data_IF_709053852411
#
_entry.id   IF_709053852411
#
_cell.length_a   1.000
_cell.length_b   1.000
_cell.length_c   1.000
_cell.angle_alpha   90.00
_cell.angle_beta   90.00
_cell.angle_gamma   90.00
#
_symmetry.space_group_name_H-M   'P 1'
#
loop_
_entity.id
_entity.type
_entity.pdbx_description
1 polymer ?
#
# COMPACT_ATOMS: atom_id res chain seq x y z
N UNK A 1 -16.51 -6.00 0.61
CA UNK A 1 -15.42 -6.32 1.60
C UNK A 1 -16.27 -6.24 2.84
N UNK A 2 -15.63 -6.49 4.01
CA UNK A 2 -16.35 -6.45 5.28
C UNK A 2 -15.90 -4.98 5.68
N UNK A 3 -17.04 -4.16 6.05
CA UNK A 3 -16.99 -2.73 6.40
C UNK A 3 -16.46 -2.24 7.24
N UNK A 4 -15.31 -1.65 7.05
CA UNK A 4 -14.19 -1.01 8.29
C UNK A 4 -15.66 -0.51 8.89
N UNK A 5 -15.33 -0.42 10.17
CA UNK A 5 -16.30 0.47 11.18
C UNK A 5 -15.92 1.60 11.24
N UNK A 6 -17.01 2.86 11.78
CA UNK A 6 -17.08 4.32 11.80
C UNK A 6 -15.93 4.35 12.57
N UNK A 7 -15.65 3.72 13.52
CA UNK A 7 -14.49 3.94 14.64
C UNK A 7 -13.48 3.38 14.40
N UNK A 8 -13.30 2.44 13.63
CA UNK A 8 -11.95 1.95 12.72
C UNK A 8 -11.62 3.15 11.50
N UNK A 9 -12.31 3.24 11.29
CA UNK A 9 -12.62 4.39 10.02
C UNK A 9 -11.24 5.90 10.95
N UNK A 10 -12.14 6.16 11.95
CA UNK A 10 -11.73 7.78 12.78
C UNK A 10 -10.68 8.31 12.50
N UNK A 11 -10.19 6.45 13.15
CA UNK A 11 -8.63 6.12 14.01
C UNK A 11 -7.20 6.00 12.40
N UNK A 12 -7.62 5.63 11.40
CA UNK A 12 -6.91 5.42 10.02
C UNK A 12 -6.98 6.56 9.67
N UNK A 13 -8.06 7.65 9.45
CA UNK A 13 -8.07 8.79 8.77
C UNK A 13 -7.44 9.75 9.76
N UNK A 14 -6.95 10.14 11.11
CA UNK A 14 -6.78 10.58 12.07
C UNK A 14 -4.93 10.66 11.86
N UNK A 15 -4.43 9.40 11.73
CA UNK A 15 -2.95 8.66 11.81
C UNK A 15 -2.25 9.06 10.49
N UNK A 16 -3.52 9.14 9.28
CA UNK A 16 -3.32 9.56 7.98
C UNK A 16 -2.77 10.83 7.18
N UNK A 17 -4.03 11.39 8.33
CA UNK A 17 -3.60 12.69 8.19
C UNK A 17 -2.24 13.48 8.79
N UNK A 18 -2.45 13.29 9.40
CA UNK A 18 -0.95 13.56 10.21
C UNK A 18 0.24 13.28 9.23
N UNK A 19 0.29 12.39 8.66
CA UNK A 19 1.37 11.70 7.85
C UNK A 19 1.52 13.19 6.97
N UNK A 20 0.53 12.95 6.26
CA UNK A 20 0.41 13.60 4.82
C UNK A 20 0.07 15.14 5.28
N UNK A 21 0.27 15.61 6.51
CA UNK A 21 0.82 17.14 6.78
C UNK A 21 2.34 16.92 6.54
N UNK A 22 2.79 16.33 6.96
CA UNK A 22 4.23 16.32 6.83
C UNK A 22 4.91 16.02 5.12
N UNK A 23 4.03 15.87 4.31
CA UNK A 23 4.46 15.41 3.10
C UNK A 23 4.25 16.87 1.36
N UNK A 24 5.48 16.84 1.16
CA UNK A 24 5.43 17.41 0.12
C UNK A 24 5.67 16.72 -1.02
N UNK A 25 5.45 17.54 -2.71
CA UNK A 25 5.67 16.52 -3.83
C UNK A 25 7.05 15.90 -4.51
N UNK A 26 8.10 16.43 -3.84
CA UNK A 26 9.02 15.25 -3.60
C UNK A 26 8.87 14.34 -2.96
N UNK A 27 9.14 14.33 -1.51
CA UNK A 27 8.45 13.16 -0.38
C UNK A 27 7.77 12.49 -1.02
N UNK A 28 6.93 12.77 -1.55
CA UNK A 28 5.50 11.62 -1.87
C UNK A 28 5.92 10.11 -2.69
N UNK A 29 6.62 11.19 -3.47
CA UNK A 29 7.01 10.11 -4.52
C UNK A 29 8.31 8.91 -4.45
N UNK A 30 9.14 9.36 -3.07
CA UNK A 30 10.05 8.55 -2.22
C UNK A 30 9.61 8.09 -1.08
N UNK A 31 9.06 8.64 -0.10
CA UNK A 31 8.40 7.86 1.13
C UNK A 31 6.96 7.32 1.05
N UNK A 32 6.20 7.54 0.28
CA UNK A 32 4.51 6.87 0.39
C UNK A 32 5.09 4.88 -0.27
N UNK A 33 5.76 5.40 -1.19
CA UNK A 33 5.63 3.91 -1.89
C UNK A 33 6.60 3.15 -0.60
N UNK A 34 7.59 3.73 -0.07
CA UNK A 34 8.67 2.89 1.00
C UNK A 34 7.69 2.94 2.11
N UNK A 35 6.74 3.57 2.58
CA UNK A 35 5.99 3.20 3.73
C UNK A 35 5.08 2.12 3.49
N UNK A 36 4.10 2.66 2.30
CA UNK A 36 3.17 1.29 2.24
C UNK A 36 4.16 -0.41 1.80
N UNK A 37 5.36 -0.12 1.49
CA UNK A 37 6.27 -1.51 1.15
C UNK A 37 6.15 -1.91 2.78
N UNK A 38 6.51 -0.89 3.58
CA UNK A 38 6.93 -1.35 4.94
C UNK A 38 5.95 -1.95 5.65
N UNK A 39 4.56 -1.26 5.56
CA UNK A 39 3.41 -1.52 6.14
C UNK A 39 2.95 -3.12 5.16
N UNK A 40 3.08 -3.52 4.18
CA UNK A 40 3.41 -5.01 3.57
C UNK A 40 3.53 -5.77 4.35
N UNK A 41 5.29 -5.57 4.15
CA UNK A 41 6.32 -6.36 5.59
C UNK A 41 6.06 -6.50 6.48
N UNK A 42 5.59 -5.62 7.32
CA UNK A 42 5.09 -5.55 8.93
C UNK A 42 3.39 -6.58 8.85
N UNK A 43 2.88 -6.48 8.15
CA UNK A 43 1.76 -6.97 8.36
C UNK A 43 1.01 -8.66 7.57
N UNK A 44 1.78 -8.64 6.31
CA UNK A 44 1.62 -9.55 5.72
C UNK A 44 3.00 -10.38 4.94
N UNK A 45 4.48 -10.09 5.45
CA UNK A 45 5.59 -10.83 5.72
C UNK A 45 5.81 -11.64 6.62
N UNK A 46 5.20 -11.48 7.67
CA UNK A 46 6.26 -12.52 8.73
C UNK A 46 4.98 -13.58 8.94
N UNK A 47 5.46 -14.29 8.89
CA UNK A 47 4.59 -15.91 9.20
C UNK A 47 4.82 -17.34 8.76
N UNK A 48 5.43 -18.35 9.16
CA UNK A 48 5.93 -19.69 8.29
C UNK A 48 4.70 -20.18 7.55
N UNK A 49 3.42 -20.19 7.91
CA UNK A 49 2.44 -21.00 7.28
C UNK A 49 1.36 -20.76 6.64
N UNK A 50 1.62 -19.27 6.57
CA UNK A 50 0.16 -18.27 5.91
C UNK A 50 0.79 -17.62 5.07
N UNK A 51 2.12 -17.65 4.98
CA UNK A 51 3.11 -16.46 4.28
C UNK A 51 2.35 -16.28 2.99
N UNK A 52 2.08 -17.13 2.08
CA UNK A 52 2.08 -17.09 0.69
C UNK A 52 0.76 -16.50 0.10
N UNK A 53 -0.44 -16.98 0.47
CA UNK A 53 -1.88 -16.70 0.59
C UNK A 53 -2.18 -15.22 1.02
N UNK A 54 -1.15 -14.49 1.99
CA UNK A 54 -1.35 -13.29 2.48
C UNK A 54 -0.52 -12.41 1.70
N UNK A 55 0.32 -12.86 1.49
CA UNK A 55 1.64 -11.85 -0.12
C UNK A 55 0.76 -11.94 -1.03
N UNK A 56 -0.07 -12.79 -1.48
CA UNK A 56 -0.67 -12.90 -2.78
C UNK A 56 -2.31 -11.96 -2.67
N UNK A 57 -2.66 -11.65 -1.35
CA UNK A 57 -4.04 -11.53 -1.03
C UNK A 57 -3.40 -9.73 -1.13
N UNK A 58 -2.32 -9.13 -0.78
CA UNK A 58 -2.38 -7.88 -0.84
C UNK A 58 -1.77 -7.36 -2.42
N UNK A 59 -1.09 -8.62 -3.36
CA UNK A 59 -1.30 -8.13 -4.59
C UNK A 59 -2.59 -7.83 -5.12
N UNK A 60 -3.25 -8.99 -4.66
CA UNK A 60 -4.91 -8.63 -5.51
C UNK A 60 -5.11 -7.45 -4.44
N UNK A 61 -4.90 -6.94 -3.53
CA UNK A 61 -5.70 -5.42 -2.84
C UNK A 61 -5.05 -4.50 -4.02
N UNK A 62 -3.80 -4.80 -4.13
CA UNK A 62 -3.41 -3.39 -4.93
C UNK A 62 -3.61 -3.70 -6.35
N UNK A 63 -3.76 -4.71 -7.11
CA UNK A 63 -4.28 -4.74 -8.27
C UNK A 63 -6.00 -4.08 -8.64
N UNK A 64 -6.39 -4.74 -7.39
CA UNK A 64 -7.92 -3.83 -7.57
C UNK A 64 -8.37 -2.55 -7.08
N UNK A 65 -7.21 -1.92 -6.90
CA UNK A 65 -7.27 -0.58 -6.42
C UNK A 65 -7.08 0.26 -7.43
N UNK A 66 -5.76 -0.04 -7.87
CA UNK A 66 -4.88 0.21 -9.34
C UNK A 66 -6.40 0.47 -10.34
N UNK A 67 -6.96 -0.87 -10.64
CA UNK A 67 -8.06 -0.99 -11.74
C UNK A 67 -9.31 0.27 -11.32
N UNK A 68 -9.48 0.04 -9.84
CA UNK A 68 -10.30 1.01 -9.31
C UNK A 68 -10.04 2.35 -9.64
N UNK A 69 -9.08 2.61 -9.64
CA UNK A 69 -8.70 4.02 -9.56
C UNK A 69 -8.69 4.57 -11.10
N UNK A 70 -8.42 3.77 -12.19
CA UNK A 70 -8.41 3.66 -13.30
C UNK A 70 -9.88 3.64 -13.88
N UNK A 71 -10.92 2.84 -13.34
CA UNK A 71 -12.18 2.97 -13.90
C UNK A 71 -13.12 4.48 -13.29
N UNK A 72 -12.76 4.65 -12.24
CA UNK A 72 -13.32 6.02 -11.49
C UNK A 72 -12.71 7.29 -12.14
N UNK A 73 -11.70 7.29 -12.83
CA UNK A 73 -11.12 8.68 -12.83
C UNK A 73 -11.06 8.34 -14.34
N UNK A 74 -11.46 7.36 -15.26
CA UNK A 74 -11.73 7.60 -16.95
C UNK A 74 -10.20 7.75 -17.41
N UNK A 75 -8.98 6.95 -17.23
CA UNK A 75 -7.75 7.02 -17.01
C UNK A 75 -7.57 5.80 -17.93
N UNK A 76 -6.99 6.37 -19.41
CA UNK A 76 -6.99 5.14 -20.30
C UNK A 76 -6.07 4.31 -20.19
N UNK A 77 -5.85 3.19 -20.79
CA UNK A 77 -5.13 2.28 -20.92
C UNK A 77 -3.58 2.63 -20.88
N UNK A 78 -3.05 3.39 -21.16
CA UNK A 78 -1.56 4.17 -21.19
C UNK A 78 -0.80 4.34 -19.76
N UNK A 79 -0.14 3.20 -19.07
CA UNK A 79 0.32 3.79 -17.77
C UNK A 79 1.34 4.64 -17.88
N UNK A 80 2.01 5.66 -17.02
CA UNK A 80 3.12 6.28 -16.80
C UNK A 80 3.67 5.05 -16.88
N UNK A 81 5.14 5.46 -16.98
CA UNK A 81 6.23 3.93 -16.88
C UNK A 81 5.98 3.80 -15.12
N UNK A 82 5.87 3.03 -14.69
CA UNK A 82 6.21 2.16 -13.80
C UNK A 82 7.07 3.13 -12.73
N UNK A 83 6.75 3.55 -11.28
CA UNK A 83 7.87 4.58 -10.39
C UNK A 83 8.96 3.46 -10.39
N UNK A 84 10.07 3.60 -10.32
CA UNK A 84 10.87 2.87 -9.73
C UNK A 84 10.96 3.25 -8.31
N UNK A 85 10.79 1.82 -7.33
CA UNK A 85 10.84 2.34 -5.92
C UNK A 85 12.12 2.00 -5.50
N UNK A 86 12.44 3.04 -5.01
CA UNK A 86 13.97 2.82 -4.39
C UNK A 86 14.01 2.15 -2.75
N UNK A 87 15.02 1.35 -2.32
CA UNK A 87 14.79 1.16 -1.40
C UNK A 87 15.14 1.80 0.49
N UNK A 88 14.66 3.23 -0.07
CA UNK A 88 14.85 4.31 0.93
C UNK A 88 14.74 3.93 1.90
N UNK A 89 15.71 4.54 2.85
CA UNK A 89 15.42 4.43 4.12
C UNK A 89 14.43 5.70 4.59
N UNK A 90 13.46 4.98 5.37
CA UNK A 90 12.33 5.81 5.68
C UNK A 90 13.07 6.80 6.83
N UNK A 91 12.82 7.77 7.24
CA UNK A 91 13.01 9.17 7.99
C UNK A 91 11.66 8.51 9.23
N UNK A 92 12.63 9.83 10.05
CA UNK A 92 11.72 9.50 11.43
C UNK A 92 10.16 9.50 12.00
N UNK A 93 9.73 10.23 10.61
CA UNK A 93 8.49 10.68 10.69
C UNK A 93 7.58 9.01 10.29
N UNK A 94 8.10 9.24 8.79
CA UNK A 94 7.36 7.82 8.14
C UNK A 94 7.67 6.75 9.00
N UNK A 95 8.36 6.38 9.38
CA UNK A 95 8.76 5.17 10.73
C UNK A 95 8.00 5.31 11.57
N UNK A 96 7.40 6.24 11.82
CA UNK A 96 6.61 6.64 13.89
C UNK A 96 5.08 6.34 12.89
N UNK A 97 4.70 6.93 11.85
CA UNK A 97 3.81 6.11 10.74
C UNK A 97 3.66 5.03 10.45
N UNK A 98 4.80 4.11 9.96
CA UNK A 98 4.50 2.38 10.12
C UNK A 98 4.48 2.42 10.86
N UNK A 99 5.21 2.55 11.92
CA UNK A 99 4.74 1.87 13.16
C UNK A 99 3.25 2.03 13.77
N UNK A 100 2.82 3.01 13.73
CA UNK A 100 1.46 3.57 14.25
C UNK A 100 0.56 2.32 13.17
N UNK A 101 0.29 2.71 11.90
CA UNK A 101 -0.46 1.91 10.63
C UNK A 101 -0.21 -0.05 11.25
N UNK A 102 1.09 -0.38 11.39
CA UNK A 102 0.87 -1.46 11.27
C UNK A 102 0.11 -2.04 12.88
N UNK A 103 -0.01 -1.32 13.81
CA UNK A 103 -0.08 -1.81 15.32
C UNK A 103 -1.68 -1.71 14.82
N UNK A 104 -2.66 -0.66 13.83
CA UNK A 104 -3.90 -0.48 13.97
C UNK A 104 -3.87 -1.76 13.25
N UNK A 105 -3.56 -2.33 12.29
CA UNK A 105 -3.90 -3.04 11.68
C UNK A 105 -3.64 -4.53 12.53
N UNK A 106 -3.01 -4.67 13.29
CA UNK A 106 -2.83 -5.70 13.65
C UNK A 106 -3.42 -6.27 14.78
N UNK A 107 -4.20 -4.71 15.22
CA UNK A 107 -5.21 -5.46 16.49
C UNK A 107 -6.71 -6.07 15.33
N UNK A 108 -6.37 -6.00 14.35
CA UNK A 108 -8.16 -6.62 13.57
C UNK A 108 -7.87 -7.72 13.09
N UNK A 109 -8.73 -8.70 12.88
CA UNK A 109 -8.90 -9.98 12.33
C UNK A 109 -8.18 -9.97 11.22
N UNK A 110 -7.41 -11.35 10.88
CA UNK A 110 -6.69 -11.35 9.76
C UNK A 110 -7.78 -11.31 8.21
N UNK A 111 -8.92 -12.07 8.16
CA UNK A 111 -9.63 -11.86 7.34
C UNK A 111 -10.38 -10.59 7.08
N UNK A 112 -10.11 -9.33 8.07
CA UNK A 112 -10.39 -7.57 7.68
C UNK A 112 -9.46 -6.90 7.10
N UNK A 113 -8.32 -7.39 7.30
CA UNK A 113 -6.54 -7.09 6.96
C UNK A 113 -7.06 -6.34 5.14
N UNK A 114 -6.98 -7.02 4.39
CA UNK A 114 -7.42 -6.53 3.16
C UNK A 114 -8.41 -5.39 3.12
N UNK A 115 -9.20 -4.95 3.65
CA UNK A 115 -10.02 -4.57 3.82
C UNK A 115 -9.59 -2.98 4.18
N UNK A 116 -9.05 -3.28 5.14
CA UNK A 116 -8.40 -1.94 6.03
C UNK A 116 -7.39 -1.37 5.54
N UNK A 117 -6.36 -1.82 4.58
CA UNK A 117 -5.39 -2.07 3.74
C UNK A 117 -5.61 -1.23 2.53
N UNK A 118 -6.73 -1.72 2.05
CA UNK A 118 -7.47 -0.93 0.69
C UNK A 118 -7.95 0.67 1.07
N UNK A 119 -8.99 0.71 2.27
CA UNK A 119 -9.07 2.12 3.22
C UNK A 119 -8.21 2.71 3.42
N UNK A 120 -6.90 2.47 3.99
CA UNK A 120 -5.54 3.18 4.36
C UNK A 120 -5.32 3.99 3.47
N UNK A 121 -4.86 2.41 1.99
CA UNK A 121 -4.32 3.47 0.92
C UNK A 121 -5.56 4.50 0.13
N UNK A 122 -6.62 3.96 0.59
CA UNK A 122 -7.47 4.82 -0.47
C UNK A 122 -7.47 6.41 0.08
N UNK A 123 -7.74 6.62 1.59
CA UNK A 123 -7.49 7.50 2.46
C UNK A 123 -6.16 8.68 1.75
N UNK A 124 -5.34 8.08 2.19
CA UNK A 124 -3.85 8.78 1.99
C UNK A 124 -3.43 8.99 0.40
N UNK A 125 -4.61 8.72 -0.65
CA UNK A 125 -4.28 9.10 -1.95
C UNK A 125 -5.29 9.96 -1.75
N UNK A 126 -6.69 9.78 -1.70
CA UNK A 126 -7.19 11.19 -1.43
C UNK A 126 -6.74 12.47 -0.92
N UNK A 127 -6.23 12.00 0.46
CA UNK A 127 -5.73 13.54 1.29
C UNK A 127 -4.76 13.69 0.28
N UNK A 128 -3.57 13.01 -0.06
CA UNK A 128 -2.87 13.66 -1.07
C UNK A 128 -3.12 14.43 -2.07
N UNK A 129 -4.29 13.99 -3.34
CA UNK A 129 -4.81 14.74 -4.28
C UNK A 129 -5.34 15.97 -3.36
N UNK A 130 -5.92 15.95 -2.55
CA UNK A 130 -6.97 17.09 -1.79
C UNK A 130 -5.81 18.23 -1.84
N UNK A 131 -4.69 18.13 -0.83
CA UNK A 131 -3.27 18.79 -0.66
C UNK A 131 -2.74 18.91 -2.40
N UNK A 132 -2.88 18.84 -3.36
CA UNK A 132 -2.61 18.73 -4.32
C UNK A 132 -1.13 18.32 -4.57
N UNK A 133 -0.95 17.68 -3.82
CA UNK A 133 0.98 16.60 -3.75
C UNK A 133 0.77 16.31 -4.82
N UNK A 134 -0.07 15.14 -5.29
CA UNK A 134 0.00 14.35 -6.24
C UNK A 134 -1.16 14.36 -7.22
N UNK A 135 -0.79 14.07 -8.15
CA UNK A 135 -2.50 14.61 -9.39
C UNK A 135 -2.54 13.17 -9.23
N UNK A 136 -3.85 13.03 -9.60
CA UNK A 136 -5.46 11.56 -9.66
C UNK A 136 -4.12 10.88 -10.48
N UNK A 137 -3.55 11.28 -11.79
CA UNK A 137 -3.50 10.45 -12.67
C UNK A 137 -2.31 9.39 -12.60
N UNK A 138 -1.65 10.32 -11.21
CA UNK A 138 -0.17 9.49 -11.21
C UNK A 138 -0.60 8.32 -10.12
N UNK A 139 -1.55 8.59 -9.64
CA UNK A 139 -1.70 7.20 -8.81
C UNK A 139 -2.06 5.80 -9.03
N UNK A 140 -2.43 5.43 -10.06
CA UNK A 140 -1.83 4.07 -10.75
C UNK A 140 -1.16 3.77 -10.93
N UNK A 141 -0.12 4.29 -11.56
CA UNK A 141 1.23 4.10 -11.80
C UNK A 141 2.14 3.69 -10.42
N UNK A 142 1.90 4.67 -9.25
CA UNK A 142 2.45 4.55 -7.81
C UNK A 142 1.73 3.02 -7.34
N UNK A 143 0.68 2.64 -7.49
CA UNK A 143 0.09 1.86 -7.16
C UNK A 143 0.58 0.19 -7.86
N UNK A 144 1.02 0.38 -9.02
CA UNK A 144 1.36 -0.68 -9.56
C UNK A 144 3.08 -0.71 -9.54
N UNK A 145 3.94 0.34 -9.34
CA UNK A 145 5.12 0.20 -8.69
C UNK A 145 5.24 -0.27 -7.32
N UNK A 146 4.43 -0.40 -6.42
CA UNK A 146 4.62 -1.09 -4.98
C UNK A 146 4.03 -2.31 -5.14
N UNK A 147 2.88 -2.43 -5.94
CA UNK A 147 2.64 -4.07 -6.53
C UNK A 147 3.98 -4.84 -6.99
N UNK A 148 4.25 -4.25 -7.82
CA UNK A 148 5.28 -5.21 -8.62
C UNK A 148 6.50 -5.40 -7.72
N UNK A 149 7.24 -4.31 -6.60
CA UNK A 149 8.07 -4.44 -6.20
C UNK A 149 8.03 -5.16 -4.93
N UNK A 150 6.46 -5.75 -4.19
CA UNK A 150 6.02 -6.12 -3.48
C UNK A 150 6.57 -7.78 -3.89
N UNK A 151 6.03 -7.83 -5.26
CA UNK A 151 5.84 -9.22 -5.90
C UNK A 151 7.31 -9.78 -5.90
N UNK A 152 7.95 -8.94 -6.48
CA UNK A 152 9.55 -9.65 -6.74
C UNK A 152 10.29 -9.98 -5.27
N UNK A 153 9.91 -9.25 -4.68
CA UNK A 153 10.48 -9.39 -3.32
C UNK A 153 10.41 -10.68 -2.33
N UNK A 154 8.83 -10.90 -2.20
CA UNK A 154 7.84 -11.33 -1.36
C UNK A 154 6.97 -12.56 -1.87
N UNK A 155 7.07 -12.53 -3.42
CA UNK A 155 6.43 -13.99 -3.58
C UNK A 155 6.99 -14.50 -5.04
N UNK A 156 7.24 -13.87 -5.93
CA UNK A 156 8.46 -14.24 -6.90
C UNK A 156 9.22 -15.27 -6.31
N UNK A 157 9.98 -15.04 -5.43
CA UNK A 157 11.16 -16.06 -4.82
C UNK A 157 10.12 -17.13 -4.49
N UNK A 158 9.13 -17.38 -3.97
CA UNK A 158 8.91 -18.64 -3.55
C UNK A 158 8.40 -19.22 -4.62
N UNK A 159 7.54 -18.98 -5.60
CA UNK A 159 7.15 -19.12 -6.97
C UNK A 159 8.20 -20.12 -7.66
N UNK A 160 9.50 -19.11 -7.55
CA UNK A 160 10.31 -19.68 -8.92
C UNK A 160 10.61 -20.77 -7.85
N UNK A 161 11.21 -20.74 -6.75
CA UNK A 161 11.68 -21.68 -5.58
C UNK A 161 10.68 -23.35 -6.00
N UNK A 162 9.16 -22.90 -5.93
CA UNK A 162 8.37 -23.79 -6.51
C UNK A 162 8.46 -25.06 -7.85
N UNK A 163 8.58 -23.77 -8.92
CA UNK A 163 8.77 -24.57 -9.66
C UNK A 163 10.09 -24.70 -10.04
N UNK A 164 11.34 -24.61 -9.67
CA UNK A 164 12.35 -25.42 -9.50
C UNK A 164 12.59 -26.55 -8.78
N UNK A 165 11.80 -26.95 -8.22
CA UNK A 165 11.63 -28.19 -7.23
C UNK A 165 10.34 -29.06 -8.26
N UNK A 166 10.15 -28.91 -9.72
CA UNK A 166 8.95 -29.27 -10.29
C UNK A 166 9.38 -29.57 -11.58
#
# INVERSE_FOLDING_TARGET
>A
MPYITPDARSKYDSVISVFVETLNRKSFFGQVPAVLIAILEGCFGNGHDTRYVKQNEAVGVLACMEHEWRRRMELGAVLPDCVEIARDSLDVNSRQFVEKMIRLLSQEDSSVLAGHLNYSITVLMLESVRRTIVGIAEIPALISGVRERWYDCNTAPYEDSAIKKN
#
